data_IF_942730395467
#
_entry.id   IF_942730395467
#
_cell.length_a   1.000
_cell.length_b   1.000
_cell.length_c   1.000
_cell.angle_alpha   90.00
_cell.angle_beta   90.00
_cell.angle_gamma   90.00
#
_symmetry.space_group_name_H-M   'P 1'
#
loop_
_entity.id
_entity.type
_entity.pdbx_description
1 polymer ?
#
# COMPACT_ATOMS: atom_id res chain seq x y z
N UNK A 1 -4.16 9.96 27.39
CA UNK A 1 -5.15 9.57 26.44
C UNK A 1 -4.96 9.00 25.47
N UNK A 2 -5.23 7.65 26.15
CA UNK A 2 -5.18 6.20 25.05
C UNK A 2 -6.71 6.40 24.68
N UNK A 3 -6.84 7.00 23.09
CA UNK A 3 -8.13 6.62 22.22
C UNK A 3 -8.14 5.12 21.83
N UNK A 4 -9.00 4.65 22.60
CA UNK A 4 -9.56 3.37 22.34
C UNK A 4 -9.99 2.76 20.82
N UNK A 5 -9.05 3.08 19.62
CA UNK A 5 -9.08 3.21 18.47
C UNK A 5 -9.78 1.77 17.74
N UNK A 6 -10.80 0.97 17.77
CA UNK A 6 -11.27 0.41 17.30
C UNK A 6 -10.98 0.06 16.23
N UNK A 7 -10.28 -1.36 16.18
CA UNK A 7 -9.82 -1.82 14.54
C UNK A 7 -10.92 -1.75 14.11
N UNK A 8 -11.19 -1.00 12.32
CA UNK A 8 -12.60 -0.79 11.55
C UNK A 8 -12.66 -2.77 10.64
N UNK A 9 -11.05 -2.53 10.29
CA UNK A 9 -10.70 -3.42 9.52
C UNK A 9 -9.13 -4.76 10.27
N UNK A 10 -9.41 -5.88 10.40
CA UNK A 10 -8.31 -6.78 10.44
C UNK A 10 -8.49 -7.94 9.62
N UNK A 11 -7.06 -7.74 9.08
CA UNK A 11 -6.50 -8.77 8.52
C UNK A 11 -5.80 -10.25 8.82
N UNK A 12 -6.06 -11.37 8.38
CA UNK A 12 -5.16 -12.82 9.01
C UNK A 12 -3.87 -12.33 8.13
N UNK A 13 -2.98 -12.83 9.12
CA UNK A 13 -1.48 -13.30 9.18
C UNK A 13 -1.25 -13.76 7.75
N UNK A 14 -0.21 -13.13 7.02
CA UNK A 14 0.29 -13.53 6.04
C UNK A 14 1.82 -13.38 5.57
N UNK A 15 2.36 -13.91 4.52
CA UNK A 15 3.43 -13.40 4.42
C UNK A 15 3.42 -13.28 2.67
N UNK A 16 4.33 -12.35 2.50
CA UNK A 16 4.44 -11.58 1.12
C UNK A 16 5.32 -12.53 0.26
N UNK A 17 5.02 -12.66 -0.75
CA UNK A 17 6.40 -12.70 -2.25
C UNK A 17 6.98 -11.93 -2.28
N UNK A 18 8.58 -12.44 -2.88
CA UNK A 18 9.49 -10.98 -2.89
C UNK A 18 9.32 -11.49 -4.69
N UNK A 19 8.55 -10.82 -5.60
CA UNK A 19 8.80 -11.43 -7.32
C UNK A 19 10.00 -10.36 -7.74
N UNK A 20 10.49 -9.38 -7.26
CA UNK A 20 11.80 -8.35 -7.76
C UNK A 20 12.83 -8.99 -6.67
N UNK A 21 12.87 -10.71 -6.40
CA UNK A 21 14.22 -11.33 -5.48
C UNK A 21 15.67 -11.62 -7.05
N UNK A 22 15.11 -11.63 -8.31
CA UNK A 22 15.90 -11.37 -9.50
C UNK A 22 16.36 -10.33 -10.15
N UNK A 23 15.94 -8.70 -9.34
CA UNK A 23 16.19 -7.62 -10.15
C UNK A 23 17.03 -7.01 -9.40
N UNK A 24 18.11 -7.93 -10.37
CA UNK A 24 20.20 -7.54 -10.21
C UNK A 24 20.25 -5.81 -9.91
N UNK A 25 21.18 -5.48 -9.07
CA UNK A 25 21.33 -4.26 -8.85
C UNK A 25 20.22 -3.47 -7.84
N UNK A 26 18.96 -4.10 -7.63
CA UNK A 26 18.03 -3.57 -6.42
C UNK A 26 18.05 -4.04 -5.40
N UNK A 27 17.51 -3.34 -4.41
CA UNK A 27 17.37 -3.84 -2.63
C UNK A 27 16.69 -4.36 -2.84
N UNK A 28 15.62 -5.25 -3.72
CA UNK A 28 15.05 -6.59 -3.86
C UNK A 28 15.89 -7.78 -4.12
N UNK A 29 16.90 -7.48 -4.61
CA UNK A 29 17.93 -9.01 -4.78
C UNK A 29 18.67 -9.10 -3.22
N UNK A 30 18.88 -10.09 -3.47
CA UNK A 30 19.52 -10.40 -1.86
C UNK A 30 21.01 -10.36 -1.92
N UNK A 31 22.16 -10.08 -2.89
CA UNK A 31 23.50 -9.83 -2.65
C UNK A 31 23.11 -7.79 -2.77
N UNK A 32 22.71 -7.71 -3.23
CA UNK A 32 22.90 -6.00 -3.51
C UNK A 32 22.10 -5.28 -2.32
N UNK A 33 21.09 -5.94 -1.81
CA UNK A 33 20.91 -5.55 -0.64
C UNK A 33 21.21 -5.60 0.90
N UNK A 34 22.08 -7.11 0.86
CA UNK A 34 23.13 -7.12 1.79
C UNK A 34 24.43 -6.18 1.76
N UNK A 35 24.93 -5.91 0.46
CA UNK A 35 25.97 -4.86 0.25
C UNK A 35 25.18 -3.50 1.17
N UNK A 36 23.96 -2.83 1.20
CA UNK A 36 23.34 -1.90 1.95
C UNK A 36 23.36 -2.05 3.19
N UNK A 37 23.46 -3.37 3.19
CA UNK A 37 23.27 -3.62 5.04
C UNK A 37 21.91 -4.28 5.47
N UNK A 38 21.41 -4.81 4.75
CA UNK A 38 19.98 -4.98 4.89
C UNK A 38 20.31 -6.72 4.89
N UNK A 39 19.50 -7.53 5.80
CA UNK A 39 19.01 -8.88 5.71
C UNK A 39 19.34 -9.83 4.59
N UNK A 40 18.83 -9.14 3.53
CA UNK A 40 18.24 -9.77 2.02
C UNK A 40 17.52 -8.82 1.33
N UNK A 41 16.91 -9.08 0.32
CA UNK A 41 16.68 -8.72 -0.63
C UNK A 41 14.83 -8.23 0.08
N UNK A 42 14.24 -7.23 -0.19
CA UNK A 42 13.37 -6.22 0.62
C UNK A 42 12.21 -6.65 -0.13
N UNK A 43 10.85 -6.99 0.23
CA UNK A 43 9.48 -7.14 -0.19
C UNK A 43 9.42 -5.68 -1.05
N UNK A 44 9.27 -5.60 -2.34
CA UNK A 44 8.66 -4.06 -2.94
C UNK A 44 7.78 -3.71 -1.96
N UNK A 45 7.99 -2.59 -1.87
CA UNK A 45 6.96 -1.33 -1.57
C UNK A 45 5.28 -0.96 -2.12
N UNK A 46 5.19 -1.41 -3.20
CA UNK A 46 4.12 -1.86 -4.20
C UNK A 46 3.18 -3.05 -3.75
N UNK A 47 3.70 -4.31 -3.68
CA UNK A 47 3.37 -5.36 -3.02
C UNK A 47 2.87 -5.55 -1.66
N UNK A 48 3.61 -4.10 -0.62
CA UNK A 48 3.67 -4.06 0.79
C UNK A 48 1.89 -2.98 0.86
N UNK A 49 1.60 -2.26 0.08
CA UNK A 49 1.09 -1.24 -0.51
C UNK A 49 -0.77 -1.95 -0.67
N UNK A 50 -0.18 -2.98 -1.60
CA UNK A 50 -1.53 -3.92 -1.77
C UNK A 50 -2.07 -4.42 -0.82
N UNK A 51 -1.76 -4.74 0.75
CA UNK A 51 -2.65 -5.04 1.75
C UNK A 51 -3.07 -4.04 2.20
N UNK A 52 -3.41 -3.04 2.36
CA UNK A 52 -4.41 -1.86 2.36
C UNK A 52 -5.37 -2.43 1.35
N UNK A 53 -5.45 -2.88 0.02
CA UNK A 53 -6.74 -2.88 -0.71
C UNK A 53 -7.66 -3.57 0.36
N UNK A 54 -7.84 -4.38 1.10
CA UNK A 54 -8.25 -5.40 1.11
C UNK A 54 -9.43 -4.65 2.27
N UNK A 55 -8.47 -3.67 2.89
CA UNK A 55 -9.16 -3.19 4.71
C UNK A 55 -10.39 -1.32 3.64
N UNK A 56 -10.02 -1.22 2.17
CA UNK A 56 -10.20 0.03 1.11
C UNK A 56 -11.32 -0.34 0.85
N UNK A 57 -11.33 -1.60 0.31
CA UNK A 57 -12.42 -1.89 -0.39
C UNK A 57 -13.85 -2.59 0.25
N UNK A 58 -13.09 -2.92 1.14
CA UNK A 58 -13.72 -3.01 2.81
C UNK A 58 -15.21 -2.19 2.85
N UNK A 59 -14.08 -1.32 3.03
CA UNK A 59 -15.05 0.66 3.45
C UNK A 59 -15.47 1.18 2.82
N UNK A 60 -14.60 1.38 1.59
CA UNK A 60 -15.42 2.33 0.30
C UNK A 60 -15.92 1.49 -0.45
N UNK A 61 -15.83 0.64 -0.69
CA UNK A 61 -16.72 -0.97 -1.92
C UNK A 61 -16.18 0.05 -2.98
N UNK A 62 -16.95 -0.39 -4.65
CA UNK A 62 -16.68 -0.23 -5.97
C UNK A 62 -16.06 1.09 -6.05
N UNK A 63 -16.88 2.13 -5.17
CA UNK A 63 -17.06 3.55 -5.35
C UNK A 63 -15.10 4.34 -5.58
N UNK A 64 -14.48 3.70 -4.51
CA UNK A 64 -12.73 3.63 -4.44
C UNK A 64 -12.44 3.78 -5.71
N UNK A 65 -12.32 2.50 -6.69
CA UNK A 65 -12.15 2.50 -8.11
C UNK A 65 -12.53 4.28 -9.15
N UNK A 66 -13.94 4.73 -8.71
CA UNK A 66 -14.40 5.64 -9.29
C UNK A 66 -13.50 7.13 -9.03
N UNK A 67 -12.92 7.16 -8.21
CA UNK A 67 -12.04 8.59 -8.10
C UNK A 67 -11.48 8.77 -6.23
N UNK A 68 -11.23 7.20 -5.84
CA UNK A 68 -10.59 7.10 -4.37
C UNK A 68 -9.49 7.55 -4.89
N UNK A 69 -8.22 7.73 -3.75
CA UNK A 69 -6.99 8.15 -3.87
C UNK A 69 -6.38 7.50 -2.48
N UNK A 70 -5.31 6.14 -2.62
CA UNK A 70 -4.35 6.47 -1.33
C UNK A 70 -3.16 6.35 -1.49
N UNK A 71 -2.51 6.81 -0.38
CA UNK A 71 -0.82 7.08 -0.46
C UNK A 71 -0.14 6.20 1.14
N UNK A 72 1.13 6.08 0.70
CA UNK A 72 1.60 4.97 1.25
C UNK A 72 2.85 5.82 2.26
N UNK A 73 3.60 5.23 3.29
CA UNK A 73 4.45 5.72 3.75
C UNK A 73 5.08 4.52 4.77
N UNK A 74 6.19 3.84 4.01
CA UNK A 74 7.27 2.99 4.44
C UNK A 74 7.87 3.06 5.72
N UNK A 75 7.67 2.37 6.50
CA UNK A 75 8.46 2.76 8.13
C UNK A 75 9.84 1.85 7.57
N UNK A 76 9.17 0.18 7.79
CA UNK A 76 10.23 -0.43 8.00
C UNK A 76 10.42 -2.00 6.64
N UNK A 77 11.08 -2.59 6.29
CA UNK A 77 11.24 -3.32 5.27
C UNK A 77 10.58 -4.38 5.91
N UNK A 78 10.71 -5.12 5.09
CA UNK A 78 9.48 -7.11 5.22
C UNK A 78 10.37 -7.86 4.17
N UNK A 79 10.77 -8.82 4.59
CA UNK A 79 11.39 -9.91 3.83
C UNK A 79 10.39 -11.42 3.67
N UNK A 80 10.72 -11.60 2.44
CA UNK A 80 9.49 -12.81 2.12
C UNK A 80 9.69 -14.10 2.78
N UNK A 81 8.52 -14.41 3.52
CA UNK A 81 8.13 -15.39 4.61
C UNK A 81 8.35 -15.26 5.77
N UNK A 82 8.41 -13.67 6.07
CA UNK A 82 8.02 -12.83 7.37
C UNK A 82 6.62 -12.90 7.18
N UNK A 83 5.95 -13.43 8.65
CA UNK A 83 4.36 -12.74 8.32
C UNK A 83 3.68 -11.32 8.97
N UNK A 84 3.17 -10.96 8.02
CA UNK A 84 2.64 -9.07 8.62
C UNK A 84 0.88 -9.78 8.23
N UNK A 85 0.19 -8.50 8.79
CA UNK A 85 -1.42 -8.56 8.85
C UNK A 85 -1.34 -6.92 8.47
N UNK A 86 -2.32 -6.23 7.77
CA UNK A 86 -2.81 -5.43 7.91
C UNK A 86 -3.62 -5.05 9.09
N UNK A 87 -4.57 -3.93 9.16
CA UNK A 87 -5.56 -3.38 10.26
C UNK A 87 -6.11 -2.07 9.87
N UNK A 88 -7.37 -1.74 9.51
CA UNK A 88 -7.48 -0.46 9.69
C UNK A 88 -7.99 0.21 10.94
N UNK A 89 -7.88 1.89 10.86
CA UNK A 89 -9.39 2.56 11.76
C UNK A 89 -9.33 3.82 10.77
N UNK A 90 -10.32 4.50 11.71
CA UNK A 90 -11.13 6.08 10.70
C UNK A 90 -10.65 7.20 11.59
N UNK A 91 -9.80 8.14 10.73
CA UNK A 91 -9.37 9.34 11.37
C UNK A 91 -10.11 10.10 10.04
N UNK A 92 -11.58 10.52 10.62
CA UNK A 92 -12.36 11.53 10.11
C UNK A 92 -12.96 10.73 9.16
N UNK A 93 -13.25 11.41 7.81
CA UNK A 93 -13.27 10.37 6.92
C UNK A 93 -12.19 9.56 5.99
N UNK A 94 -11.49 9.46 6.38
CA UNK A 94 -9.94 9.30 5.99
C UNK A 94 -9.82 7.53 6.53
N UNK A 95 -10.08 6.42 5.92
CA UNK A 95 -9.08 5.03 6.12
C UNK A 95 -7.91 5.20 6.58
N UNK A 96 -7.21 5.05 7.67
CA UNK A 96 -5.76 4.63 7.88
C UNK A 96 -5.50 2.99 8.08
N UNK A 97 -5.02 2.58 7.00
CA UNK A 97 -4.03 0.99 7.09
C UNK A 97 -2.66 1.24 8.11
N UNK A 98 -2.84 -0.15 8.54
CA UNK A 98 -1.21 0.13 8.74
C UNK A 98 -1.31 -1.56 8.30
N UNK A 99 0.28 -1.52 8.52
CA UNK A 99 1.03 -3.25 8.32
C UNK A 99 2.02 -3.35 9.31
N UNK A 100 1.74 -4.42 9.89
CA UNK A 100 2.80 -5.17 11.42
C UNK A 100 2.97 -6.53 11.12
N UNK A 101 4.45 -6.46 11.70
CA UNK A 101 4.75 -8.18 11.66
C UNK A 101 4.17 -8.29 12.99
N UNK A 102 4.52 -9.77 13.25
CA UNK A 102 4.05 -10.51 14.46
C UNK A 102 4.54 -9.99 15.73
N UNK A 103 5.72 -9.65 15.60
CA UNK A 103 6.59 -8.75 17.18
C UNK A 103 6.00 -7.36 16.89
N UNK A 104 4.92 -7.01 16.19
CA UNK A 104 4.27 -5.48 16.62
C UNK A 104 5.37 -4.74 15.82
N UNK A 105 6.13 -4.64 15.34
CA UNK A 105 6.84 -3.95 14.29
C UNK A 105 5.89 -3.32 13.04
N UNK A 106 5.31 -1.96 13.07
CA UNK A 106 5.08 -1.09 12.37
C UNK A 106 6.00 -1.20 10.87
N UNK A 107 5.12 -1.65 9.29
CA UNK A 107 6.22 -1.54 8.48
C UNK A 107 5.76 -0.35 7.41
N UNK A 108 4.20 -0.40 7.22
CA UNK A 108 3.76 0.51 6.38
C UNK A 108 2.33 1.43 7.27
N UNK A 109 2.40 2.47 7.34
CA UNK A 109 1.12 3.23 7.49
C UNK A 109 0.29 4.21 6.00
N UNK A 110 -0.60 3.42 5.75
CA UNK A 110 -1.60 4.10 4.41
C UNK A 110 -2.74 4.46 4.54
N UNK A 111 -2.59 5.80 3.83
CA UNK A 111 -4.45 6.58 4.35
C UNK A 111 -4.76 6.42 2.52
N UNK A 112 -6.30 6.57 2.98
CA UNK A 112 -7.39 6.27 1.84
C UNK A 112 -8.63 7.24 2.09
N UNK A 113 -8.80 7.65 0.85
CA UNK A 113 -10.05 8.54 0.66
C UNK A 113 -10.76 8.55 -0.09
N UNK A 114 -12.07 8.69 -0.37
CA UNK A 114 -12.83 9.41 -1.56
C UNK A 114 -13.02 11.18 -1.99
N UNK A 115 -12.44 11.16 -3.40
CA UNK A 115 -12.48 12.57 -3.78
C UNK A 115 -10.86 12.93 -3.29
N UNK A 116 -10.99 14.09 -4.10
CA UNK A 116 -9.27 14.63 -4.09
C UNK A 116 -9.24 16.22 -2.92
N UNK A 117 -10.26 16.20 -2.15
CA UNK A 117 -10.21 16.92 -1.13
C UNK A 117 -8.75 17.24 -0.26
N UNK A 118 -8.28 18.23 -0.19
CA UNK A 118 -6.72 18.52 0.51
C UNK A 118 -6.80 17.81 2.05
N UNK A 119 -8.44 18.51 2.51
CA UNK A 119 -8.72 17.71 4.00
C UNK A 119 -8.23 16.27 4.40
N UNK A 120 -8.52 15.48 3.32
CA UNK A 120 -8.21 14.39 3.80
C UNK A 120 -6.63 13.55 3.80
N UNK A 121 -5.82 14.10 2.83
CA UNK A 121 -4.24 13.87 2.88
C UNK A 121 -3.45 13.98 4.10
N UNK A 122 -3.78 15.15 4.67
CA UNK A 122 -2.82 15.39 5.87
C UNK A 122 -2.11 16.24 5.20
N UNK A 123 -0.59 16.80 6.13
CA UNK A 123 0.47 17.57 5.67
C UNK A 123 1.00 16.70 4.33
N UNK A 124 0.69 15.39 4.20
CA UNK A 124 1.30 15.06 2.93
C UNK A 124 0.29 15.37 1.47
N UNK A 125 1.08 16.16 0.36
CA UNK A 125 0.41 16.54 -0.21
C UNK A 125 -0.39 15.60 -1.59
N UNK A 126 -1.78 16.46 -1.64
CA UNK A 126 -2.77 15.47 -2.73
C UNK A 126 -1.56 15.11 -3.38
N UNK A 127 -1.86 14.07 -3.89
CA UNK A 127 -1.28 13.86 -5.45
C UNK A 127 -1.62 14.93 -6.44
N UNK A 128 -1.07 15.42 -6.83
CA UNK A 128 -1.41 16.47 -7.97
C UNK A 128 -0.91 15.73 -9.10
N UNK A 129 -2.03 15.08 -10.16
CA UNK A 129 -1.65 14.86 -11.96
C UNK A 129 -1.00 15.35 -12.67
N UNK A 130 -0.68 16.84 -12.30
CA UNK A 130 0.00 17.82 -13.10
C UNK A 130 0.88 18.54 -12.42
N UNK A 131 1.66 18.09 -10.95
CA UNK A 131 2.68 18.64 -11.06
C UNK A 131 3.62 17.39 -10.35
N UNK A 132 3.01 15.71 -9.76
CA UNK A 132 3.59 15.16 -9.28
C UNK A 132 4.06 14.22 -10.06
N UNK A 133 3.86 14.20 -12.01
CA UNK A 133 4.20 13.73 -11.99
C UNK A 133 4.07 12.13 -12.68
N UNK A 134 3.08 11.24 -13.25
CA UNK A 134 3.10 9.84 -13.15
C UNK A 134 4.62 9.15 -13.62
N UNK A 135 5.17 8.67 -12.88
CA UNK A 135 6.36 7.78 -12.88
C UNK A 135 6.42 6.14 -12.88
N UNK A 136 4.94 5.67 -12.99
CA UNK A 136 4.58 4.51 -12.67
C UNK A 136 4.60 4.16 -14.16
N UNK A 137 3.47 2.93 -14.34
CA UNK A 137 3.51 1.90 -15.92
C UNK A 137 3.11 2.94 -16.81
N UNK A 138 3.33 3.86 -16.81
CA UNK A 138 2.91 4.76 -18.17
C UNK A 138 2.54 4.17 -19.28
N UNK A 139 4.07 3.69 -19.62
CA UNK A 139 5.14 3.47 -20.04
C UNK A 139 4.82 1.80 -20.67
N UNK A 140 4.38 1.04 -19.75
CA UNK A 140 3.82 -0.56 -19.75
C UNK A 140 2.50 -0.76 -19.92
N UNK A 141 1.82 -0.09 -20.47
CA UNK A 141 0.35 -0.63 -20.13
C UNK A 141 -0.46 0.79 -20.83
N UNK A 142 -0.03 1.03 -21.44
CA UNK A 142 -0.21 1.75 -22.76
C UNK A 142 -1.92 1.64 -23.24
N UNK A 143 -2.54 0.31 -23.32
CA UNK A 143 -3.75 0.20 -23.89
C UNK A 143 -4.72 -0.22 -22.59
N UNK A 144 -4.47 -0.20 -21.49
CA UNK A 144 -5.15 -0.10 -20.34
C UNK A 144 -5.72 1.11 -20.02
N UNK A 145 -7.09 1.76 -20.35
CA UNK A 145 -6.86 3.18 -20.16
C UNK A 145 -7.21 3.13 -18.18
N UNK A 146 -6.39 4.45 -17.50
CA UNK A 146 -6.48 4.33 -16.69
C UNK A 146 -8.29 4.72 -16.03
N UNK A 147 -8.61 4.45 -14.81
CA UNK A 147 -9.75 5.09 -14.22
C UNK A 147 -11.27 4.06 -14.72
N UNK A 148 -10.79 2.78 -15.49
CA UNK A 148 -12.43 2.18 -16.11
C UNK A 148 -12.08 0.99 -15.09
N UNK A 149 -13.11 0.79 -14.12
CA UNK A 149 -13.94 -0.50 -13.88
C UNK A 149 -13.66 -1.46 -14.90
N UNK A 150 -12.81 -2.26 -15.01
CA UNK A 150 -12.97 -3.66 -15.78
C UNK A 150 -14.29 -4.05 -15.29
N UNK A 151 -15.42 -4.82 -16.41
CA UNK A 151 -16.49 -5.59 -16.36
C UNK A 151 -15.90 -6.66 -15.41
N UNK A 152 -16.97 -6.95 -14.19
CA UNK A 152 -16.69 -7.85 -13.49
C UNK A 152 -16.25 -9.05 -14.51
N UNK A 153 -15.37 -9.99 -13.70
CA UNK A 153 -15.20 -11.22 -14.90
C UNK A 153 -16.02 -11.94 -13.91
N UNK A 154 -16.92 -12.37 -14.75
CA UNK A 154 -18.00 -13.73 -14.34
C UNK A 154 -17.10 -14.69 -14.62
N UNK A 155 -16.96 -16.02 -13.26
CA UNK A 155 -16.10 -16.80 -12.96
C UNK A 155 -17.49 -18.29 -13.30
#
# INVERSE_FOLDING_TARGET
MTTDSTRLYEGEWRTLGNPSSDSMGSIHEDGTAREFGFKGGLVTGSIVATRAMPAIVSHFGPRFFGGGWYGFRFIGGIYEGEPVREFAELDGDVLVAKVEKQDGTLCAIGRAALGAGEAALGPERAWDPTEDGQRGVDDLMLDIPLGVSPDPLEF
#
